data_IF_194058314432
#
_entry.id   IF_194058314432
#
_cell.length_a   1.000
_cell.length_b   1.000
_cell.length_c   1.000
_cell.angle_alpha   90.00
_cell.angle_beta   90.00
_cell.angle_gamma   90.00
#
_symmetry.space_group_name_H-M   'P 1'
#
loop_
_entity.id
_entity.type
_entity.pdbx_description
1 polymer ?
#
# COMPACT_ATOMS: atom_id res chain seq x y z
N UNK A 1 -20.23 7.32 -15.28
CA UNK A 1 -20.32 8.16 -13.68
C UNK A 1 -20.30 7.82 -12.79
N UNK A 2 -21.74 6.90 -12.67
CA UNK A 2 -22.10 6.09 -11.43
C UNK A 2 -21.17 5.24 -10.84
N UNK A 3 -20.90 4.09 -11.57
CA UNK A 3 -20.37 3.25 -11.71
C UNK A 3 -18.56 3.33 -11.17
N UNK A 4 -17.97 4.46 -11.43
CA UNK A 4 -16.56 4.81 -11.49
C UNK A 4 -16.36 5.43 -9.57
N UNK A 5 -17.29 6.07 -9.14
CA UNK A 5 -17.17 5.82 -7.83
C UNK A 5 -17.65 5.10 -6.74
N UNK A 6 -18.52 3.95 -7.03
CA UNK A 6 -17.98 2.64 -6.67
C UNK A 6 -17.35 1.65 -6.77
N UNK A 7 -16.66 1.82 -8.01
CA UNK A 7 -14.99 1.13 -7.94
C UNK A 7 -13.88 2.12 -7.09
N UNK A 8 -13.64 2.95 -7.14
CA UNK A 8 -12.89 3.87 -6.15
C UNK A 8 -13.50 3.83 -4.48
N UNK A 9 -14.54 3.62 -4.02
CA UNK A 9 -15.03 3.39 -2.89
C UNK A 9 -14.69 2.09 -2.08
N UNK A 10 -15.01 0.76 -3.55
CA UNK A 10 -14.15 -0.23 -3.17
C UNK A 10 -12.63 -0.61 -3.10
N UNK A 11 -12.14 0.17 -3.79
CA UNK A 11 -10.92 0.58 -3.49
C UNK A 11 -10.14 1.07 -2.67
N UNK A 12 -10.69 1.81 -1.91
CA UNK A 12 -10.53 2.76 -0.23
C UNK A 12 -11.25 1.15 0.35
N UNK A 13 -12.31 0.53 0.63
CA UNK A 13 -12.83 -0.44 1.50
C UNK A 13 -11.41 -1.43 1.14
N UNK A 14 -11.19 -1.75 0.20
CA UNK A 14 -10.17 -3.04 -0.13
C UNK A 14 -8.53 -2.91 0.56
N UNK A 15 -8.61 -1.46 0.50
CA UNK A 15 -6.64 -1.21 0.84
C UNK A 15 -7.14 -0.69 2.52
N UNK A 16 -7.99 -0.51 2.82
CA UNK A 16 -8.42 -0.72 4.43
C UNK A 16 -8.40 -1.92 5.22
N UNK A 17 -8.89 -2.88 4.67
CA UNK A 17 -8.99 -4.18 4.67
C UNK A 17 -7.69 -4.99 4.90
N UNK A 18 -6.63 -4.71 3.63
CA UNK A 18 -5.85 -4.94 3.67
C UNK A 18 -4.51 -4.30 4.96
N UNK A 19 -5.00 -3.26 5.40
CA UNK A 19 -4.14 -2.59 6.18
C UNK A 19 -4.67 -3.25 7.61
N UNK A 20 -6.06 -3.51 8.18
CA UNK A 20 -6.51 -3.97 9.19
C UNK A 20 -6.26 -5.17 8.86
N UNK A 21 -5.76 -6.41 8.16
CA UNK A 21 -5.35 -7.07 8.21
C UNK A 21 -3.91 -7.74 8.60
N UNK A 22 -3.26 -6.51 8.17
CA UNK A 22 -1.64 -6.17 8.80
C UNK A 22 -1.90 -6.07 10.30
N UNK A 23 -2.56 -5.29 10.67
CA UNK A 23 -2.52 -4.43 12.56
C UNK A 23 -3.21 -5.83 12.76
N UNK A 24 -3.90 -6.50 12.59
CA UNK A 24 -5.17 -7.84 13.32
C UNK A 24 -3.23 -8.53 13.62
N UNK A 25 -2.46 -9.25 11.90
CA UNK A 25 -1.51 -9.78 12.37
C UNK A 25 -0.46 -9.22 13.46
N UNK A 26 0.00 -8.27 13.10
CA UNK A 26 0.73 -7.27 14.63
C UNK A 26 0.36 -7.30 15.64
N UNK A 27 -0.78 -7.24 16.26
CA UNK A 27 -1.35 -7.34 17.21
C UNK A 27 -1.42 -8.83 17.35
N UNK A 28 -1.69 -9.39 16.99
CA UNK A 28 -1.93 -11.09 17.19
C UNK A 28 -0.57 -11.57 17.78
N UNK A 29 0.63 -11.12 17.11
CA UNK A 29 1.76 -11.55 17.05
C UNK A 29 2.39 -10.81 18.45
N UNK A 30 2.24 -9.64 18.29
CA UNK A 30 2.93 -9.16 20.10
C UNK A 30 1.82 -9.15 21.25
N UNK A 31 0.58 -9.67 20.69
CA UNK A 31 -0.27 -9.48 22.14
C UNK A 31 0.07 -11.06 22.41
N UNK A 32 -0.19 -11.78 21.38
CA UNK A 32 -0.72 -13.44 21.59
C UNK A 32 0.66 -14.59 22.01
N UNK A 33 1.49 -13.94 20.52
CA UNK A 33 2.35 -14.99 20.56
C UNK A 33 3.78 -14.45 21.39
N UNK A 34 4.38 -13.44 21.20
CA UNK A 34 5.45 -13.02 21.52
C UNK A 34 5.44 -12.26 23.23
N UNK A 35 3.99 -12.00 23.59
CA UNK A 35 3.59 -11.03 25.10
C UNK A 35 4.34 -10.08 24.99
N UNK A 36 4.91 -9.61 24.15
CA UNK A 36 5.10 -8.54 24.65
C UNK A 36 4.69 -6.86 24.05
N UNK A 37 3.24 -6.84 24.58
CA UNK A 37 2.54 -5.81 23.73
C UNK A 37 3.06 -4.66 24.83
N UNK A 38 3.10 -3.47 24.03
CA UNK A 38 3.58 -2.01 24.46
C UNK A 38 2.39 -1.17 24.02
N UNK A 39 1.62 -0.81 25.43
CA UNK A 39 1.06 0.24 25.04
C UNK A 39 0.38 1.52 23.82
N UNK A 40 2.00 1.96 24.12
CA UNK A 40 2.34 3.18 22.74
C UNK A 40 2.69 3.09 21.33
N UNK A 41 2.41 1.86 20.99
CA UNK A 41 1.85 1.23 19.93
C UNK A 41 0.85 1.45 19.07
N UNK A 42 -0.34 1.83 20.28
CA UNK A 42 -1.59 1.77 19.95
C UNK A 42 -1.88 2.95 18.73
N UNK A 43 -1.25 4.34 18.73
CA UNK A 43 -1.47 4.90 17.35
C UNK A 43 -1.13 4.45 16.61
N UNK A 44 0.08 3.63 16.29
CA UNK A 44 0.70 3.14 15.02
C UNK A 44 -0.50 2.18 14.69
N UNK A 45 -1.12 1.72 15.47
CA UNK A 45 -1.79 0.73 14.89
C UNK A 45 -3.21 1.02 14.37
N UNK A 46 -3.37 2.57 14.69
CA UNK A 46 -4.85 3.02 14.45
C UNK A 46 -4.38 3.75 13.06
N UNK A 47 -3.39 4.63 13.39
CA UNK A 47 -2.95 5.26 11.99
C UNK A 47 -2.76 4.72 10.56
N UNK A 48 -2.45 3.38 10.57
CA UNK A 48 -2.22 2.23 9.63
C UNK A 48 -3.00 1.92 9.02
N UNK A 49 -4.15 1.50 9.45
CA UNK A 49 -5.35 1.06 8.37
C UNK A 49 -5.49 2.53 7.91
N UNK A 50 -5.85 3.50 8.34
CA UNK A 50 -5.78 5.07 8.09
C UNK A 50 -5.10 5.07 6.50
N UNK A 51 -4.00 4.91 6.61
CA UNK A 51 -3.22 5.08 5.63
C UNK A 51 -3.44 4.27 4.43
N UNK A 52 -3.31 2.95 4.67
CA UNK A 52 -3.95 1.86 3.77
C UNK A 52 -5.30 2.25 3.18
N UNK A 53 -6.65 2.68 4.07
CA UNK A 53 -7.54 3.28 3.26
C UNK A 53 -7.40 4.30 1.94
N UNK A 54 -6.13 5.56 2.26
CA UNK A 54 -5.71 6.12 1.41
C UNK A 54 -4.67 5.96 0.18
N UNK A 55 -4.08 4.69 0.58
CA UNK A 55 -3.16 4.11 -0.28
C UNK A 55 -4.22 3.18 -1.60
N UNK A 56 -5.08 2.83 -0.98
CA UNK A 56 -6.22 1.92 -1.79
C UNK A 56 -6.93 2.63 -2.38
N UNK A 57 -7.69 3.92 -2.36
CA UNK A 57 -8.01 5.12 -3.03
C UNK A 57 -7.05 5.32 -4.52
N UNK A 58 -5.98 5.78 -3.96
CA UNK A 58 -4.83 6.29 -4.49
C UNK A 58 -4.40 4.98 -5.53
N UNK A 59 -4.50 3.66 -5.39
CA UNK A 59 -4.24 2.55 -6.30
C UNK A 59 -5.01 2.79 -7.32
N UNK A 60 -6.10 3.42 -7.36
CA UNK A 60 -7.44 3.50 -8.28
C UNK A 60 -6.87 4.57 -9.61
N UNK A 61 -6.53 5.35 -9.32
CA UNK A 61 -5.61 6.35 -9.84
C UNK A 61 -4.54 6.08 -10.37
N UNK A 62 -3.57 5.03 -9.98
CA UNK A 62 -2.63 4.71 -10.88
C UNK A 62 -2.62 3.72 -11.92
N UNK A 63 -3.94 2.64 -11.54
CA UNK A 63 -4.06 1.79 -12.37
C UNK A 63 -4.83 2.32 -13.44
N UNK A 64 -5.93 3.64 -13.27
CA UNK A 64 -6.71 4.42 -14.66
C UNK A 64 -5.99 5.12 -15.24
N UNK A 65 -5.00 5.64 -14.48
CA UNK A 65 -3.86 6.79 -15.50
C UNK A 65 -3.08 5.69 -16.62
N UNK A 66 -3.01 4.81 -16.20
CA UNK A 66 -1.90 3.16 -16.40
C UNK A 66 -0.28 3.52 -15.82
N UNK A 67 -0.11 4.02 -15.03
CA UNK A 67 1.32 4.72 -14.29
C UNK A 67 1.80 3.18 -13.64
N UNK A 68 0.83 2.64 -13.04
CA UNK A 68 1.40 0.95 -12.50
C UNK A 68 0.97 0.17 -13.45
N UNK A 69 1.32 0.35 -14.91
CA UNK A 69 1.17 -0.86 -15.61
C UNK A 69 2.05 -0.35 -16.83
N UNK A 70 3.18 0.13 -16.53
CA UNK A 70 4.32 0.49 -17.71
C UNK A 70 5.05 -0.77 -17.16
N UNK A 71 5.21 -1.68 -18.38
CA UNK A 71 5.96 -2.94 -18.20
C UNK A 71 4.83 -4.69 -17.93
N UNK A 72 3.66 -4.62 -17.90
CA UNK A 72 3.21 -5.77 -17.46
C UNK A 72 1.96 -5.83 -18.14
N UNK A 73 1.75 -6.64 -19.08
CA UNK A 73 0.67 -6.92 -19.99
C UNK A 73 -0.65 -7.00 -19.08
N UNK A 74 -1.79 -6.55 -20.19
CA UNK A 74 -3.11 -5.84 -19.54
C UNK A 74 -4.06 -6.92 -18.94
N UNK A 75 -3.73 -7.92 -18.87
CA UNK A 75 -4.69 -9.21 -19.04
C UNK A 75 -5.66 -9.17 -17.54
N UNK A 76 -4.98 -8.97 -16.47
CA UNK A 76 -6.07 -8.93 -14.79
C UNK A 76 -6.15 -7.46 -14.52
N UNK A 77 -5.00 -6.70 -14.62
CA UNK A 77 -4.95 -5.31 -13.57
C UNK A 77 -6.14 -4.26 -14.58
N UNK A 78 -6.55 -4.73 -15.48
CA UNK A 78 -7.68 -3.74 -16.51
C UNK A 78 -9.40 -3.91 -15.75
N UNK A 79 -9.64 -5.31 -15.02
CA UNK A 79 -10.83 -5.52 -14.71
C UNK A 79 -10.77 -5.36 -13.14
N UNK A 80 -11.97 -5.25 -12.97
CA UNK A 80 -12.05 -4.38 -11.46
C UNK A 80 -11.90 -5.11 -10.15
N UNK A 81 -12.06 -6.40 -10.64
CA UNK A 81 -11.40 -7.29 -9.41
C UNK A 81 -9.68 -7.49 -9.53
N UNK A 82 -9.49 -7.24 -10.30
CA UNK A 82 -7.41 -6.97 -10.54
C UNK A 82 -7.13 -5.26 -9.65
N UNK A 83 -8.32 -4.64 -9.82
CA UNK A 83 -8.05 -3.01 -9.64
C UNK A 83 -8.02 -3.40 -7.68
N UNK A 84 -9.33 -3.79 -7.38
CA UNK A 84 -9.61 -4.12 -5.79
C UNK A 84 -8.32 -4.70 -5.36
N UNK A 85 -7.98 -6.11 -6.32
CA UNK A 85 -7.07 -6.60 -5.62
C UNK A 85 -5.81 -6.22 -5.71
N UNK A 86 -5.34 -5.17 -6.39
CA UNK A 86 -3.86 -4.05 -6.12
C UNK A 86 -4.34 -3.38 -5.12
N UNK A 87 -5.77 -3.17 -5.04
CA UNK A 87 -5.92 -2.12 -3.51
C UNK A 87 -6.05 -2.32 -2.16
N UNK A 88 -6.19 -3.75 -2.21
CA UNK A 88 -5.61 -4.75 -0.96
C UNK A 88 -4.21 -4.80 -0.75
N UNK A 89 -3.56 -5.24 -1.94
CA UNK A 89 -1.85 -5.19 -1.53
C UNK A 89 -1.27 -4.16 -1.24
N UNK A 90 -1.97 -3.01 -2.19
CA UNK A 90 -1.34 -1.75 -1.31
C UNK A 90 -1.39 -1.08 -0.60
N UNK A 91 -2.83 -1.61 0.43
CA UNK A 91 -3.14 -1.93 2.08
C UNK A 91 -2.46 -2.46 2.81
N UNK A 92 -1.76 -3.51 2.71
CA UNK A 92 -1.24 -4.68 3.33
C UNK A 92 -0.19 -4.26 3.64
N UNK A 93 1.00 -3.83 2.30
CA UNK A 93 2.12 -3.41 2.47
C UNK A 93 2.14 -2.09 1.94
N UNK A 94 1.85 -1.08 2.98
CA UNK A 94 1.97 0.47 2.62
C UNK A 94 3.71 0.54 2.32
N UNK A 95 4.23 0.18 2.63
CA UNK A 95 5.67 0.68 2.75
C UNK A 95 6.34 0.36 1.27
N UNK A 96 5.83 -0.68 1.11
CA UNK A 96 6.33 -1.40 -0.69
C UNK A 96 5.65 -0.53 -1.64
N UNK A 97 4.49 -0.41 -1.53
CA UNK A 97 3.70 0.26 -2.38
C UNK A 97 3.99 2.04 -2.56
N UNK A 98 4.26 2.54 -1.29
CA UNK A 98 4.97 3.87 -1.46
C UNK A 98 6.55 3.93 -2.00
N UNK A 99 7.21 2.89 -1.80
CA UNK A 99 8.61 2.99 -2.59
C UNK A 99 8.17 2.64 -4.30
N UNK A 100 7.36 1.72 -4.79
CA UNK A 100 6.81 1.62 -5.94
C UNK A 100 6.17 2.80 -6.85
N UNK A 101 5.69 3.50 -6.10
CA UNK A 101 4.96 4.59 -6.59
C UNK A 101 5.88 5.96 -6.53
N UNK A 102 7.25 6.11 -5.84
CA UNK A 102 7.99 6.97 -5.54
C UNK A 102 9.20 6.37 -6.95
N UNK A 103 9.20 5.12 -7.14
CA UNK A 103 10.09 4.78 -8.15
C UNK A 103 9.27 4.86 -9.49
N UNK A 104 7.86 4.75 -9.58
CA UNK A 104 7.67 5.44 -10.94
C UNK A 104 7.46 7.02 -11.10
N UNK A 105 7.70 7.67 -9.92
CA UNK A 105 7.68 8.96 -9.67
C UNK A 105 9.00 9.70 -10.35
N UNK A 106 10.08 8.61 -9.93
CA UNK A 106 11.57 9.37 -10.19
C UNK A 106 11.07 8.63 -12.13
N UNK A 107 10.68 7.35 -12.18
CA UNK A 107 10.78 7.25 -13.79
C UNK A 107 9.82 7.96 -15.13
N UNK A 108 8.75 8.13 -14.26
CA UNK A 108 8.09 9.27 -15.57
C UNK A 108 8.13 10.66 -15.39
N UNK A 109 8.60 11.21 -13.98
CA UNK A 109 9.05 12.80 -13.76
C UNK A 109 10.28 13.25 -13.55
N UNK A 110 11.03 12.09 -13.37
CA UNK A 110 12.57 12.32 -12.71
C UNK A 110 12.68 12.98 -11.53
N UNK A 111 11.87 12.89 -10.48
CA UNK A 111 11.42 12.80 -9.22
C UNK A 111 12.05 12.58 -8.19
N UNK A 112 13.13 12.92 -7.25
CA UNK A 112 14.10 12.20 -6.70
C UNK A 112 13.39 11.41 -5.34
N UNK A 113 13.75 10.22 -5.10
CA UNK A 113 13.15 9.41 -4.36
C UNK A 113 13.34 9.78 -2.75
N UNK A 114 12.09 9.87 -1.84
CA UNK A 114 12.10 10.82 -0.44
C UNK A 114 12.94 10.25 0.73
N UNK A 115 13.60 11.14 1.25
CA UNK A 115 14.31 10.32 2.49
C UNK A 115 14.21 9.21 3.01
N UNK A 116 12.83 9.26 3.51
CA UNK A 116 12.52 7.77 3.93
C UNK A 116 12.68 6.64 3.14
N UNK A 117 12.64 6.82 1.92
CA UNK A 117 12.96 5.72 1.08
C UNK A 117 14.13 4.93 1.00
N UNK A 118 15.11 6.38 1.48
CA UNK A 118 16.44 5.99 1.04
C UNK A 118 17.06 5.79 2.09
N UNK A 119 16.65 5.70 3.35
CA UNK A 119 17.31 5.00 4.80
C UNK A 119 16.93 3.35 4.47
N UNK A 120 15.75 3.24 4.09
CA UNK A 120 15.55 1.52 3.98
C UNK A 120 16.30 1.08 3.02
N UNK A 121 16.94 1.42 1.69
CA UNK A 121 17.77 0.74 0.95
C UNK A 121 19.14 0.46 1.14
N UNK A 122 19.84 1.51 2.33
CA UNK A 122 21.01 1.57 2.52
C UNK A 122 21.36 0.44 3.84
N UNK A 123 20.25 0.23 4.69
CA UNK A 123 20.04 -1.27 5.47
C UNK A 123 20.16 -2.29 4.93
N UNK A 124 19.78 -2.38 3.56
CA UNK A 124 20.61 -3.84 2.62
C UNK A 124 21.62 -3.96 1.94
N UNK A 125 22.43 -2.68 1.78
CA UNK A 125 23.64 -2.88 1.73
C UNK A 125 24.34 -2.93 1.95
N UNK A 126 24.61 -2.92 3.86
CA UNK A 126 25.86 -2.93 4.88
C UNK A 126 25.44 -4.50 4.88
N UNK A 127 23.97 -5.78 4.75
CA UNK A 127 24.15 -7.15 5.11
C UNK A 127 24.78 -7.99 4.22
N UNK A 128 25.06 -7.23 2.79
CA UNK A 128 25.67 -8.57 2.03
C UNK A 128 27.24 -8.13 2.09
#
# INVERSE_FOLDING_TARGET
MHGEYLNVAACILFGGIGGLTYCLRGVYLNASVHKRWVPGWLPWYVLRPVVSLVLGGISYLFVKSGLLLLGSEQTSAGTPLGIWSLSFIAGLNVDRFVSKIEEVGSTVWGVEPSRTSKNSSHSQSIQN
#
